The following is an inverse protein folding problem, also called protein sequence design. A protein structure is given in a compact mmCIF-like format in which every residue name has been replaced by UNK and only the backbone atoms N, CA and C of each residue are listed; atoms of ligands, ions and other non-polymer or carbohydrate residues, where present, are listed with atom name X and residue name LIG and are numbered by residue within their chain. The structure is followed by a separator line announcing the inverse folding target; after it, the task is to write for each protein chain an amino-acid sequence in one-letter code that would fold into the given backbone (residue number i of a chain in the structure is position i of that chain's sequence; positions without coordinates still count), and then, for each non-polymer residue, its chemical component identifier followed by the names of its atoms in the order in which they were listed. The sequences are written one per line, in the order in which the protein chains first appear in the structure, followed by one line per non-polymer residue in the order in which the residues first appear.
data_IF_343776158728
#
_entry.id   IF_343776158728
#
_cell.length_a   1.000
_cell.length_b   1.000
_cell.length_c   1.000
_cell.angle_alpha   90.00
_cell.angle_beta   90.00
_cell.angle_gamma   90.00
#
_symmetry.space_group_name_H-M   'P 1'
#
loop_
_entity.id
_entity.type
_entity.pdbx_description
1 polymer ?
#
# COMPACT_ATOMS: atom_id res chain seq x y z
N UNK A 1 -4.32 16.65 -14.94
CA UNK A 1 -3.37 15.75 -15.50
C UNK A 1 -3.51 14.47 -14.80
N UNK A 2 -3.44 13.45 -14.65
CA UNK A 2 -3.23 12.33 -14.08
C UNK A 2 -2.07 12.45 -13.41
N UNK A 3 -2.09 11.94 -12.07
CA UNK A 3 -0.71 11.42 -10.98
C UNK A 3 0.28 10.97 -11.96
N UNK A 4 1.69 11.33 -11.74
CA UNK A 4 2.58 10.51 -12.55
C UNK A 4 2.77 9.64 -12.27
N UNK A 5 2.85 9.03 -10.98
CA UNK A 5 3.50 7.73 -9.91
C UNK A 5 2.83 6.45 -9.92
N UNK A 6 2.79 5.47 -10.08
CA UNK A 6 2.06 4.45 -9.80
C UNK A 6 3.24 3.75 -8.40
N UNK A 7 2.80 3.33 -7.48
CA UNK A 7 3.37 2.76 -6.23
C UNK A 7 3.02 1.21 -6.39
N UNK A 8 4.33 0.09 -6.53
CA UNK A 8 3.73 -1.50 -6.30
C UNK A 8 4.37 -1.96 -4.77
N UNK A 9 3.70 -2.76 -3.82
CA UNK A 9 4.61 -2.40 -2.99
C UNK A 9 4.11 -4.37 -2.57
N UNK A 10 5.21 -5.04 -2.94
CA UNK A 10 5.45 -6.22 -2.42
C UNK A 10 5.16 -6.95 -1.02
N UNK A 11 4.60 -7.68 -0.46
CA UNK A 11 4.61 -7.89 0.93
C UNK A 11 4.58 -9.52 0.88
N UNK A 12 5.32 -10.05 2.08
CA UNK A 12 5.71 -11.37 2.67
C UNK A 12 5.69 -11.32 4.21
N UNK A 13 4.65 -11.37 5.18
CA UNK A 13 4.34 -11.07 6.36
C UNK A 13 4.44 -10.00 7.16
N UNK A 14 4.44 -8.92 6.47
CA UNK A 14 4.18 -7.42 6.68
C UNK A 14 3.38 -6.88 7.65
N UNK A 15 2.60 -7.55 8.38
CA UNK A 15 1.65 -7.28 9.51
C UNK A 15 2.25 -5.96 10.37
N UNK A 16 3.88 -5.69 10.85
CA UNK A 16 4.03 -5.00 11.55
C UNK A 16 4.53 -3.72 10.94
N UNK A 17 4.43 -3.38 9.43
CA UNK A 17 4.84 -2.79 8.91
C UNK A 17 3.88 -1.80 7.99
N UNK A 18 3.15 -2.48 7.22
CA UNK A 18 1.91 -2.32 6.10
C UNK A 18 1.66 -0.78 6.90
N UNK A 19 0.81 -1.02 7.66
CA UNK A 19 -0.04 0.33 7.89
C UNK A 19 0.56 1.22 8.04
N UNK A 20 1.98 1.64 8.13
CA UNK A 20 3.03 2.70 8.60
C UNK A 20 3.69 2.79 6.98
N UNK A 21 3.56 2.42 6.18
CA UNK A 21 4.51 2.25 4.88
C UNK A 21 3.09 3.14 3.60
N UNK A 22 1.78 2.53 4.31
CA UNK A 22 0.94 3.22 3.79
C UNK A 22 0.40 4.68 3.91
N UNK A 23 0.53 4.66 5.22
CA UNK A 23 0.16 5.65 5.56
C UNK A 23 1.29 6.76 5.59
N UNK A 24 2.22 6.74 5.33
CA UNK A 24 3.33 7.47 4.54
C UNK A 24 3.25 8.27 3.48
N UNK A 25 2.31 7.28 2.43
CA UNK A 25 2.14 7.51 1.50
C UNK A 25 1.29 8.60 0.85
N UNK A 26 0.06 8.64 2.07
CA UNK A 26 -0.86 9.57 1.64
C UNK A 26 -0.54 11.22 1.79
N UNK A 27 0.89 11.58 1.90
CA UNK A 27 1.19 12.98 1.79
C UNK A 27 1.14 13.14 -0.33
N UNK A 28 1.74 12.14 -0.64
CA UNK A 28 1.64 11.81 -1.97
C UNK A 28 0.62 11.69 -2.59
N UNK A 29 -0.65 11.13 -2.32
CA UNK A 29 -1.95 10.83 -2.86
C UNK A 29 -2.63 12.40 -2.63
N UNK A 30 -2.27 13.29 -1.40
CA UNK A 30 -3.05 14.34 -0.89
C UNK A 30 -2.84 15.29 -2.26
N UNK A 31 -1.12 15.32 -2.54
CA UNK A 31 -0.10 16.14 -3.26
C UNK A 31 -0.90 15.73 -4.63
N UNK A 32 -1.25 14.59 -5.19
CA UNK A 32 -1.74 14.26 -6.73
C UNK A 32 -0.48 13.83 -7.37
N UNK A 33 0.49 13.35 -6.77
CA UNK A 33 1.52 12.53 -7.29
C UNK A 33 1.35 11.05 -7.39
N UNK A 34 0.37 10.58 -6.55
CA UNK A 34 0.33 9.00 -6.71
C UNK A 34 -1.20 9.18 -7.51
N UNK A 35 -1.04 8.04 -8.35
CA UNK A 35 -1.76 7.73 -9.15
C UNK A 35 -2.52 6.19 -8.62
N UNK A 36 -1.99 5.63 -8.41
CA UNK A 36 -1.92 4.15 -7.70
C UNK A 36 -1.43 3.26 -6.51
N UNK A 37 -1.68 2.58 -5.70
CA UNK A 37 -0.96 1.91 -5.00
C UNK A 37 -1.53 0.31 -5.30
N UNK A 38 -0.40 -0.44 -5.25
CA UNK A 38 -0.62 -1.94 -5.89
C UNK A 38 0.00 -2.80 -4.97
N UNK A 39 -0.76 -3.30 -4.16
CA UNK A 39 -0.26 -4.42 -3.37
C UNK A 39 -0.20 -5.65 -3.53
N UNK A 40 0.75 -6.40 -3.68
CA UNK A 40 0.85 -7.53 -4.16
C UNK A 40 1.40 -8.89 -2.49
N UNK A 41 0.56 -9.66 -2.57
CA UNK A 41 0.64 -10.51 -1.55
C UNK A 41 1.67 -11.77 -1.80
N UNK A 42 3.03 -12.29 -1.21
CA UNK A 42 3.90 -13.00 -1.69
C UNK A 42 3.35 -14.48 -1.14
N UNK A 43 2.20 -14.80 0.16
CA UNK A 43 1.43 -15.84 0.56
C UNK A 43 1.57 -15.19 1.97
N UNK A 44 1.64 -14.04 2.18
CA UNK A 44 1.59 -14.05 3.57
C UNK A 44 0.54 -14.80 4.78
N UNK A 45 1.27 -15.15 6.03
CA UNK A 45 0.27 -16.27 6.73
C UNK A 45 0.13 -15.52 8.07
N UNK A 46 0.44 -13.82 7.95
CA UNK A 46 -0.09 -13.37 9.19
C UNK A 46 -1.28 -12.08 8.80
N UNK A 47 -1.82 -11.12 9.41
CA UNK A 47 -2.89 -10.24 9.04
C UNK A 47 -2.34 -9.90 8.13
N UNK A 48 -1.15 -9.41 7.03
CA UNK A 48 -0.97 -8.71 6.13
C UNK A 48 -1.95 -8.24 5.22
N UNK A 49 -2.63 -9.48 4.50
CA UNK A 49 -3.66 -9.27 3.90
C UNK A 49 -5.11 -8.44 4.52
N UNK A 50 -5.17 -8.95 5.55
CA UNK A 50 -6.45 -8.17 6.18
C UNK A 50 -6.17 -6.88 6.50
N UNK A 51 -4.76 -6.20 6.52
CA UNK A 51 -4.39 -4.96 6.80
C UNK A 51 -4.62 -4.62 5.30
N UNK A 52 -4.62 -4.58 4.74
CA UNK A 52 -4.41 -4.64 3.02
C UNK A 52 -5.58 -3.86 2.55
N UNK A 53 -6.85 -5.10 2.92
CA UNK A 53 -8.14 -5.06 2.79
C UNK A 53 -8.69 -4.01 3.08
N UNK A 54 -8.29 -3.86 4.49
CA UNK A 54 -9.19 -2.91 5.83
C UNK A 54 -8.70 -1.10 4.49
N UNK A 55 -7.36 -0.65 4.34
CA UNK A 55 -7.04 0.43 3.36
C UNK A 55 -7.79 0.47 1.81
N UNK A 56 -8.31 -0.46 1.30
CA UNK A 56 -9.31 -0.91 0.24
C UNK A 56 -8.57 -1.67 -1.30
N UNK A 57 -7.55 -2.02 -0.67
CA UNK A 57 -6.86 -3.18 -1.71
C UNK A 57 -7.59 -3.90 -2.14
#
# INVERSE_FOLDING_TARGET
MRAPISVVIPTLNAEAGLSNCLTALMEGLDAGLIRELIVTDGGSQDATLALAEAWGA
#
